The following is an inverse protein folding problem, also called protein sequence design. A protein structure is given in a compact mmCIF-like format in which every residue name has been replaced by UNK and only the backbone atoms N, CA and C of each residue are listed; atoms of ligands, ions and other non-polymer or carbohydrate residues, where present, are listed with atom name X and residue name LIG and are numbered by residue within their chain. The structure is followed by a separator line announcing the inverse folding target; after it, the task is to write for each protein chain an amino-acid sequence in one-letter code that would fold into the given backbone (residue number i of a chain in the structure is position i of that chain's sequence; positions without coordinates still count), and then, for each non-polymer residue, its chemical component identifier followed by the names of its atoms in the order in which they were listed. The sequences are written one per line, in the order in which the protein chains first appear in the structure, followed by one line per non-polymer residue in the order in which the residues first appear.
data_IF_950849440523
#
_entry.id   IF_950849440523
#
_cell.length_a   1.000
_cell.length_b   1.000
_cell.length_c   1.000
_cell.angle_alpha   90.00
_cell.angle_beta   90.00
_cell.angle_gamma   90.00
#
_symmetry.space_group_name_H-M   'P 1'
#
loop_
_entity.id
_entity.type
_entity.pdbx_description
1 polymer ?
#
# COMPACT_ATOMS: atom_id res chain seq x y z
N UNK A 1 8.57 12.98 -22.50
CA UNK A 1 7.18 13.34 -21.96
C UNK A 1 7.16 14.08 -20.54
N UNK A 2 6.52 14.73 -20.06
CA UNK A 2 6.57 15.58 -18.61
C UNK A 2 6.39 13.87 -17.73
N UNK A 3 7.21 14.51 -16.21
CA UNK A 3 7.34 13.41 -15.02
C UNK A 3 7.50 14.39 -13.88
N UNK A 4 7.06 13.41 -12.91
CA UNK A 4 7.86 13.99 -11.40
C UNK A 4 8.97 12.97 -11.05
N UNK A 5 10.06 13.84 -11.29
CA UNK A 5 11.25 12.58 -10.69
C UNK A 5 11.89 13.02 -9.97
N UNK A 6 11.91 12.10 -9.05
CA UNK A 6 13.16 12.21 -7.74
C UNK A 6 14.35 12.08 -7.51
N UNK A 7 14.99 12.91 -7.65
CA UNK A 7 16.94 13.03 -8.07
C UNK A 7 17.69 12.59 -6.76
N UNK A 8 18.53 12.00 -6.45
CA UNK A 8 19.63 11.88 -6.00
C UNK A 8 20.36 12.98 -6.00
N UNK A 9 20.92 14.00 -5.16
CA UNK A 9 21.50 15.18 -5.00
C UNK A 9 22.04 15.54 -3.49
N UNK A 10 22.87 15.01 -3.09
CA UNK A 10 23.18 15.54 -1.24
C UNK A 10 22.93 16.44 -1.17
N UNK A 11 22.75 18.08 -1.29
CA UNK A 11 22.71 19.07 -1.60
C UNK A 11 21.33 19.42 -1.05
N UNK A 12 20.46 18.85 -2.32
CA UNK A 12 18.72 19.06 -2.35
C UNK A 12 18.45 18.30 -0.93
N UNK A 13 18.86 16.82 -1.23
CA UNK A 13 18.47 16.13 0.18
C UNK A 13 18.90 16.51 1.61
N UNK A 14 20.20 17.27 2.05
CA UNK A 14 20.18 18.20 2.86
C UNK A 14 19.58 19.21 3.26
N UNK A 15 19.16 19.85 2.33
CA UNK A 15 18.41 21.36 2.34
C UNK A 15 16.80 20.92 2.81
N UNK A 16 16.07 19.51 2.05
CA UNK A 16 14.73 19.32 1.96
C UNK A 16 14.82 18.80 3.78
N UNK A 17 15.91 18.09 4.23
CA UNK A 17 15.67 17.54 5.73
C UNK A 17 15.99 18.80 6.61
N UNK A 18 16.43 19.23 6.82
CA UNK A 18 16.55 20.31 7.50
C UNK A 18 15.48 21.31 7.63
N UNK A 19 14.92 21.91 6.29
CA UNK A 19 14.00 22.73 6.32
C UNK A 19 12.60 22.15 6.30
N UNK A 20 12.48 20.68 6.10
CA UNK A 20 11.22 20.00 6.19
C UNK A 20 10.95 19.45 7.44
N UNK A 21 12.31 19.87 8.40
CA UNK A 21 12.18 20.17 10.00
C UNK A 21 10.31 21.30 10.21
N UNK A 22 10.75 22.35 9.86
CA UNK A 22 9.65 23.52 10.08
C UNK A 22 8.51 23.51 8.87
N UNK A 23 8.73 23.09 7.32
CA UNK A 23 7.53 23.01 6.65
C UNK A 23 7.90 21.95 5.52
N UNK A 24 6.98 21.09 5.48
CA UNK A 24 6.95 19.62 4.98
C UNK A 24 6.60 20.49 3.19
N UNK A 25 6.41 21.35 2.65
CA UNK A 25 6.27 22.17 1.64
C UNK A 25 8.18 22.31 1.14
N UNK A 26 8.92 22.17 1.63
CA UNK A 26 10.34 22.35 1.56
C UNK A 26 10.85 20.93 0.25
N UNK A 27 10.81 19.95 0.97
CA UNK A 27 10.77 18.84 0.21
C UNK A 27 9.88 18.44 -1.06
N UNK A 28 9.02 19.64 -1.44
CA UNK A 28 8.17 19.75 -3.01
C UNK A 28 8.37 21.32 -3.42
N UNK A 29 9.33 22.38 -3.09
CA UNK A 29 9.87 23.11 -3.36
C UNK A 29 11.46 23.03 -4.71
N UNK A 30 11.76 23.94 -5.65
CA UNK A 30 12.27 24.01 -6.64
C UNK A 30 14.05 23.75 -6.00
N UNK A 31 14.06 23.38 -4.60
CA UNK A 31 15.13 23.65 -3.78
C UNK A 31 15.47 21.74 -3.42
N UNK A 32 14.35 21.26 -3.48
CA UNK A 32 14.14 19.69 -3.25
C UNK A 32 14.34 18.60 -4.01
N UNK A 33 14.14 17.26 -3.49
CA UNK A 33 14.89 16.02 -4.94
C UNK A 33 13.97 16.25 -5.52
N UNK A 34 12.55 16.65 -5.71
CA UNK A 34 11.90 16.30 -6.67
C UNK A 34 11.30 17.26 -7.42
N UNK A 35 11.50 16.81 -8.44
CA UNK A 35 11.61 17.94 -9.91
C UNK A 35 10.25 17.17 -10.92
N UNK A 36 9.43 18.32 -11.34
CA UNK A 36 9.03 18.33 -12.50
C UNK A 36 9.87 18.60 -13.71
N UNK A 37 9.91 17.74 -15.06
CA UNK A 37 10.83 17.58 -16.03
C UNK A 37 10.50 17.32 -16.82
N UNK A 38 10.37 17.36 -17.85
CA UNK A 38 10.78 17.19 -19.52
C UNK A 38 11.59 15.75 -19.40
N UNK A 39 11.59 14.41 -19.94
CA UNK A 39 11.98 13.41 -19.90
C UNK A 39 11.77 12.61 -20.95
N UNK A 40 12.78 11.87 -21.85
CA UNK A 40 12.12 11.05 -22.96
C UNK A 40 11.40 9.65 -22.90
N UNK A 41 10.77 9.33 -24.11
CA UNK A 41 9.37 8.54 -23.71
C UNK A 41 10.00 7.47 -23.59
N UNK A 42 9.24 6.40 -22.61
CA UNK A 42 9.89 4.95 -22.77
C UNK A 42 9.80 4.06 -23.61
N UNK A 43 10.90 3.76 -24.00
CA UNK A 43 11.54 2.41 -24.69
C UNK A 43 11.17 0.77 -24.12
N UNK A 44 10.54 -0.13 -25.02
CA UNK A 44 11.21 -1.20 -24.69
C UNK A 44 12.08 -1.76 -24.56
N UNK A 45 12.37 -2.56 -23.25
CA UNK A 45 13.40 -2.69 -22.32
C UNK A 45 13.60 -4.48 -22.91
N UNK A 46 13.19 -4.89 -23.51
CA UNK A 46 13.32 -6.11 -24.24
C UNK A 46 12.43 -6.61 -25.31
N UNK A 47 12.29 -7.91 -25.92
CA UNK A 47 11.16 -7.93 -26.67
C UNK A 47 9.40 -8.41 -26.04
N UNK A 48 9.33 -8.55 -24.85
CA UNK A 48 8.04 -8.74 -24.43
C UNK A 48 8.14 -7.44 -23.44
N UNK A 49 8.53 -6.62 -23.29
CA UNK A 49 8.12 -5.19 -22.78
C UNK A 49 6.85 -4.45 -23.74
N UNK A 50 5.80 -3.62 -23.18
CA UNK A 50 4.95 -2.94 -23.39
C UNK A 50 5.67 -1.57 -23.26
N UNK A 51 4.68 -0.46 -23.80
CA UNK A 51 4.51 1.04 -23.45
C UNK A 51 2.78 0.85 -23.13
N UNK A 52 2.64 1.17 -21.78
CA UNK A 52 1.23 1.57 -21.42
C UNK A 52 1.51 3.00 -20.94
N UNK A 53 -0.29 3.50 -21.46
CA UNK A 53 -0.70 5.30 -21.28
C UNK A 53 -1.32 4.81 -19.65
N UNK A 54 -0.69 5.93 -19.16
CA UNK A 54 -1.21 5.74 -17.39
C UNK A 54 -2.66 6.71 -18.09
N UNK A 55 -3.74 6.35 -17.22
CA UNK A 55 -5.23 6.94 -16.68
C UNK A 55 -5.40 7.03 -15.75
N UNK A 56 -5.30 6.22 -14.62
CA UNK A 56 -5.21 7.20 -12.94
C UNK A 56 -3.63 5.87 -12.50
N UNK A 57 -3.09 6.73 -11.90
CA UNK A 57 -1.97 6.45 -10.58
C UNK A 57 -2.18 7.05 -9.54
N UNK A 58 -2.49 5.89 -8.86
CA UNK A 58 -2.96 6.16 -6.86
C UNK A 58 -1.15 6.39 -6.68
N UNK A 59 -1.82 7.43 -5.10
CA UNK A 59 -0.81 7.91 -4.56
C UNK A 59 -1.04 7.30 -3.27
N UNK A 60 0.32 5.95 -3.42
CA UNK A 60 0.43 5.19 -1.72
C UNK A 60 1.17 6.10 -0.59
N UNK A 61 0.85 5.38 0.56
CA UNK A 61 1.22 6.01 1.58
C UNK A 61 3.28 6.05 1.57
N UNK A 62 3.67 4.74 0.79
CA UNK A 62 5.25 4.69 0.48
C UNK A 62 5.44 5.77 0.10
N UNK A 63 4.86 6.48 -1.60
CA UNK A 63 5.59 7.32 -2.50
C UNK A 63 5.30 8.87 -1.19
N UNK A 64 4.65 8.96 -0.60
CA UNK A 64 4.33 9.88 0.36
C UNK A 64 5.83 9.69 1.27
N UNK A 65 6.07 8.74 2.05
CA UNK A 65 7.31 8.69 3.05
C UNK A 65 8.69 8.77 1.85
N UNK A 66 8.47 7.85 0.55
CA UNK A 66 10.10 8.53 0.24
C UNK A 66 9.98 10.04 -0.23
N UNK A 67 9.03 10.75 -0.80
CA UNK A 67 9.08 11.75 -0.80
C UNK A 67 9.65 12.98 0.45
N UNK A 68 8.95 12.65 1.64
CA UNK A 68 9.03 13.84 2.55
C UNK A 68 10.38 12.80 3.47
N UNK A 69 10.97 12.05 2.22
CA UNK A 69 12.22 11.28 3.14
C UNK A 69 12.06 10.40 4.89
N UNK A 70 10.46 9.95 5.27
CA UNK A 70 10.61 9.66 6.33
C UNK A 70 10.95 7.85 7.28
N UNK A 71 12.14 8.04 6.05
CA UNK A 71 13.01 6.45 6.77
C UNK A 71 14.36 7.46 7.37
N UNK A 72 15.00 6.49 8.09
CA UNK A 72 16.54 6.22 8.66
C UNK A 72 17.23 6.07 7.45
N UNK A 73 18.61 6.60 7.29
CA UNK A 73 19.55 6.52 6.23
C UNK A 73 20.28 4.26 5.96
N UNK A 74 20.11 3.72 7.40
CA UNK A 74 20.23 2.86 7.65
C UNK A 74 19.21 1.92 7.16
N UNK A 75 18.18 2.17 6.67
CA UNK A 75 16.83 1.20 6.17
C UNK A 75 17.49 0.40 4.96
N UNK A 76 17.46 -0.66 5.57
CA UNK A 76 18.08 -1.67 3.98
C UNK A 76 17.52 -1.68 3.36
N UNK A 77 16.30 -1.07 2.64
CA UNK A 77 15.52 -0.67 1.32
C UNK A 77 15.86 0.13 0.70
N UNK A 78 17.50 0.91 0.92
CA UNK A 78 17.98 1.86 0.27
C UNK A 78 18.74 1.10 -0.29
N UNK A 79 19.17 -0.37 -0.65
CA UNK A 79 19.62 -0.68 -1.28
C UNK A 79 19.16 -0.93 -2.68
N UNK A 80 17.91 -1.28 -2.43
CA UNK A 80 16.84 -1.18 -4.11
C UNK A 80 16.40 -0.82 -4.19
N UNK A 81 16.77 0.86 -4.16
CA UNK A 81 16.28 1.82 -5.30
C UNK A 81 17.51 2.10 -6.04
N UNK A 82 16.84 2.93 -7.46
CA UNK A 82 18.14 3.75 -7.97
C UNK A 82 18.13 4.90 -8.44
N UNK A 83 18.49 5.51 -8.75
CA UNK A 83 18.16 7.52 -8.95
C UNK A 83 18.65 7.55 -10.65
N UNK A 84 17.95 8.76 -11.50
CA UNK A 84 16.71 9.36 -10.84
C UNK A 84 15.65 7.96 -11.23
N UNK A 85 14.40 8.02 -10.37
CA UNK A 85 13.31 7.84 -10.30
C UNK A 85 12.06 8.23 -10.38
N UNK A 86 11.11 7.86 -11.23
CA UNK A 86 9.55 8.42 -11.39
C UNK A 86 8.86 7.73 -10.79
N UNK A 87 8.39 8.20 -9.55
CA UNK A 87 7.49 7.01 -8.42
C UNK A 87 6.04 6.69 -9.08
N UNK A 88 5.30 6.38 -8.65
CA UNK A 88 4.10 5.58 -8.77
C UNK A 88 3.96 3.97 -8.78
N UNK A 89 3.43 3.59 -8.08
CA UNK A 89 3.32 2.11 -8.74
C UNK A 89 1.94 1.55 -8.69
N UNK A 90 0.33 2.33 -7.89
CA UNK A 90 -0.48 1.92 -7.99
C UNK A 90 -1.31 2.44 -9.70
N UNK A 91 -1.32 1.65 -10.61
CA UNK A 91 -1.22 2.44 -12.29
C UNK A 91 -2.46 1.62 -12.98
N UNK A 92 -3.46 2.23 -13.35
CA UNK A 92 -4.35 1.70 -14.62
C UNK A 92 -4.06 2.68 -15.56
N UNK A 93 -4.06 1.49 -16.82
CA UNK A 93 -4.12 2.10 -18.21
C UNK A 93 -4.38 1.62 -19.04
N UNK A 94 -3.97 1.93 -20.10
CA UNK A 94 -3.88 1.29 -21.90
C UNK A 94 -2.68 1.06 -22.71
N UNK A 95 -2.34 -0.43 -23.03
CA UNK A 95 -1.62 -0.52 -23.67
C UNK A 95 -1.47 0.34 -25.17
N UNK A 96 -0.26 1.45 -25.19
CA UNK A 96 0.12 2.27 -26.18
C UNK A 96 0.21 1.69 -27.15
N UNK A 97 1.55 0.58 -26.67
CA UNK A 97 2.39 -0.52 -27.74
C UNK A 97 2.93 -1.65 -27.51
N UNK A 98 3.41 -2.77 -28.12
CA UNK A 98 4.07 -3.46 -27.53
C UNK A 98 5.19 -3.99 -28.82
N UNK A 99 6.11 -4.49 -27.94
CA UNK A 99 7.25 -5.25 -28.93
C UNK A 99 7.12 -6.60 -29.01
N UNK A 100 7.86 -6.92 -30.33
CA UNK A 100 7.62 -7.49 -31.08
C UNK A 100 7.03 -9.46 -30.42
N UNK A 101 8.36 -9.64 -29.42
CA UNK A 101 7.82 -10.81 -28.40
C UNK A 101 6.69 -10.72 -27.11
N UNK A 102 6.07 -9.90 -27.71
CA UNK A 102 4.72 -9.66 -26.33
C UNK A 102 3.71 -11.07 -27.20
N UNK A 103 3.08 -11.52 -26.09
CA UNK A 103 2.34 -12.90 -27.17
C UNK A 103 1.05 -12.52 -26.18
N UNK A 104 1.00 -12.50 -24.83
CA UNK A 104 -0.19 -12.53 -24.07
C UNK A 104 -1.06 -10.83 -23.50
N UNK A 105 -0.58 -9.69 -24.56
CA UNK A 105 -1.10 -8.69 -24.08
C UNK A 105 -1.28 -8.00 -25.99
N UNK A 106 -2.03 -6.93 -26.26
CA UNK A 106 -2.11 -6.40 -26.75
C UNK A 106 -2.48 -4.88 -27.00
N UNK A 107 -2.01 -4.01 -27.65
CA UNK A 107 -2.32 -2.57 -28.52
C UNK A 107 -4.00 -2.18 -27.62
N UNK A 108 -4.13 -0.98 -27.41
CA UNK A 108 -5.42 -0.98 -26.86
C UNK A 108 -6.33 -2.40 -25.44
N UNK A 109 -5.44 -2.47 -24.82
CA UNK A 109 -6.14 -3.00 -24.11
C UNK A 109 -5.63 -2.39 -22.59
N UNK A 110 -6.78 -2.44 -21.70
CA UNK A 110 -7.24 -1.67 -20.55
C UNK A 110 -5.98 -3.17 -19.09
N UNK A 111 -5.23 -2.31 -18.59
CA UNK A 111 -4.44 -2.74 -17.88
C UNK A 111 -4.53 -2.15 -16.53
N UNK A 112 -3.79 -2.87 -15.31
CA UNK A 112 -3.91 -3.06 -14.06
C UNK A 112 -2.46 -3.01 -14.17
N UNK A 113 -1.37 -2.65 -13.28
CA UNK A 113 0.07 -2.73 -13.41
C UNK A 113 0.18 -3.52 -11.86
N UNK A 114 0.89 -4.87 -12.10
CA UNK A 114 1.77 -5.89 -11.01
C UNK A 114 2.74 -4.89 -10.70
N UNK A 115 3.33 -3.79 -9.77
CA UNK A 115 4.09 -3.34 -10.24
C UNK A 115 5.45 -3.97 -9.51
N UNK A 116 5.53 -5.20 -9.26
CA UNK A 116 7.27 -6.01 -9.19
C UNK A 116 7.84 -6.34 -10.51
N UNK A 117 8.93 -5.19 -10.33
CA UNK A 117 10.59 -6.09 -10.99
C UNK A 117 10.94 -6.98 -10.55
N UNK A 118 10.34 -8.54 -10.83
CA UNK A 118 11.12 -9.65 -10.24
C UNK A 118 11.60 -10.51 -10.99
N UNK A 119 11.68 -11.55 -11.03
CA UNK A 119 12.66 -12.51 -11.65
C UNK A 119 12.50 -12.18 -13.40
N UNK A 120 11.15 -12.42 -13.65
CA UNK A 120 10.60 -12.51 -15.19
C UNK A 120 11.36 -10.76 -15.81
N UNK A 121 10.52 -9.80 -15.55
CA UNK A 121 10.45 -8.76 -15.79
C UNK A 121 12.18 -8.35 -16.29
N UNK A 122 12.93 -8.71 -15.58
CA UNK A 122 14.87 -8.91 -15.09
C UNK A 122 15.35 -9.63 -16.40
N UNK A 123 14.48 -10.68 -17.02
CA UNK A 123 15.03 -11.30 -17.86
C UNK A 123 15.52 -12.46 -17.18
N UNK A 124 15.64 -13.11 -15.88
CA UNK A 124 16.58 -14.01 -14.99
C UNK A 124 15.69 -15.31 -15.10
N UNK A 125 16.26 -16.32 -15.39
CA UNK A 125 15.87 -17.50 -15.34
C UNK A 125 17.30 -18.66 -15.17
N UNK A 126 17.03 -19.35 -14.15
CA UNK A 126 15.41 -19.83 -13.93
C UNK A 126 15.08 -19.20 -12.73
N UNK A 127 13.85 -18.96 -12.60
CA UNK A 127 13.32 -17.92 -11.54
C UNK A 127 13.44 -18.55 -9.99
N UNK A 128 13.85 -17.12 -8.95
CA UNK A 128 14.14 -17.86 -7.59
C UNK A 128 12.82 -18.62 -6.83
N UNK A 129 13.11 -19.00 -5.70
CA UNK A 129 11.75 -20.16 -5.22
C UNK A 129 10.79 -18.78 -4.95
N UNK A 130 10.76 -17.53 -4.53
CA UNK A 130 10.22 -16.63 -4.19
C UNK A 130 8.98 -16.20 -5.46
N UNK A 131 9.39 -16.00 -6.38
CA UNK A 131 9.17 -16.16 -7.99
C UNK A 131 8.11 -17.30 -8.51
N UNK A 132 9.09 -18.73 -8.30
CA UNK A 132 8.36 -19.84 -8.88
C UNK A 132 6.63 -19.85 -8.01
N UNK A 133 6.88 -19.33 -6.47
CA UNK A 133 5.68 -19.29 -5.62
C UNK A 133 4.81 -18.17 -5.93
N UNK A 134 5.07 -17.43 -7.01
CA UNK A 134 3.82 -16.05 -7.14
C UNK A 134 4.41 -15.36 -5.90
N UNK A 135 5.15 -15.11 -5.02
CA UNK A 135 5.23 -14.22 -4.16
C UNK A 135 6.53 -13.65 -4.76
N UNK A 136 6.38 -12.40 -5.42
CA UNK A 136 6.75 -12.06 -6.77
C UNK A 136 7.34 -10.40 -6.03
N UNK A 137 6.80 -9.71 -4.85
CA UNK A 137 7.14 -8.79 -3.74
C UNK A 137 8.64 -9.23 -2.86
N UNK A 138 8.82 -10.88 -3.07
CA UNK A 138 9.97 -11.32 -2.26
C UNK A 138 10.56 -11.94 -3.04
N UNK A 139 11.38 -11.07 -4.37
CA UNK A 139 11.78 -11.68 -5.11
C UNK A 139 13.56 -11.70 -4.98
N UNK A 140 14.41 -12.27 -4.70
CA UNK A 140 15.49 -12.29 -4.54
C UNK A 140 16.60 -11.77 -5.26
N UNK A 141 16.03 -11.19 -6.50
CA UNK A 141 17.14 -10.59 -7.43
C UNK A 141 16.76 -9.10 -7.62
N UNK A 142 16.15 -8.25 -7.43
CA UNK A 142 15.68 -7.05 -7.28
C UNK A 142 17.22 -6.11 -7.49
N UNK A 143 18.28 -6.67 -7.48
CA UNK A 143 19.12 -5.83 -8.24
C UNK A 143 20.21 -6.78 -8.68
N UNK A 144 19.66 -7.52 -9.40
CA UNK A 144 20.13 -8.62 -10.57
C UNK A 144 19.29 -8.14 -12.20
N UNK A 145 19.54 -9.14 -13.12
CA UNK A 145 18.85 -8.83 -14.46
C UNK A 145 19.53 -7.34 -15.63
N UNK A 146 19.13 -7.16 -16.25
CA UNK A 146 19.44 -6.43 -17.37
C UNK A 146 18.81 -4.74 -16.66
N UNK A 147 17.82 -5.13 -16.38
CA UNK A 147 17.14 -3.31 -14.90
C UNK A 147 18.02 -3.04 -14.07
N UNK A 148 18.10 -1.92 -14.21
CA UNK A 148 18.57 -0.93 -13.03
C UNK A 148 18.10 -2.01 -11.53
N UNK A 149 18.73 -1.79 -10.37
CA UNK A 149 17.94 -2.32 -8.66
C UNK A 149 16.85 -1.25 -8.89
N UNK A 150 15.48 -2.25 -8.46
CA UNK A 150 14.33 -1.76 -7.97
C UNK A 150 13.57 -2.70 -7.39
N UNK A 151 12.59 -2.53 -6.78
CA UNK A 151 11.76 -3.16 -6.22
C UNK A 151 10.72 -3.36 -7.26
N UNK A 152 9.95 -2.43 -7.35
CA UNK A 152 9.39 -2.18 -8.21
C UNK A 152 9.00 -1.16 -9.02
N UNK A 153 8.36 -0.80 -10.21
CA UNK A 153 8.23 0.61 -10.95
C UNK A 153 7.75 1.90 -10.22
N UNK A 154 8.64 2.22 -10.68
CA UNK A 154 8.53 3.70 -9.61
C UNK A 154 9.78 3.98 -8.66
N UNK A 155 10.64 2.76 -8.29
CA UNK A 155 12.16 3.21 -7.65
C UNK A 155 12.76 2.34 -8.23
N UNK A 156 13.16 2.03 -9.80
CA UNK A 156 13.92 1.56 -10.87
C UNK A 156 14.40 3.36 -11.69
N UNK A 157 15.59 3.45 -11.80
CA UNK A 157 15.65 4.24 -12.32
C UNK A 157 15.84 3.71 -14.39
N UNK A 158 15.37 2.69 -14.63
CA UNK A 158 15.15 2.35 -15.98
C UNK A 158 13.65 1.50 -16.04
N UNK A 159 13.03 2.31 -15.11
CA UNK A 159 11.59 1.71 -15.07
C UNK A 159 10.76 3.02 -14.40
N UNK A 160 10.24 3.38 -15.19
CA UNK A 160 8.65 4.46 -14.56
C UNK A 160 8.16 4.26 -14.11
N UNK A 161 7.83 4.69 -13.09
CA UNK A 161 6.08 4.89 -12.73
C UNK A 161 5.42 5.72 -12.94
N UNK A 162 4.17 5.50 -12.34
CA UNK A 162 3.15 6.30 -12.87
C UNK A 162 2.82 7.74 -13.01
N UNK A 163 4.00 8.55 -12.16
CA UNK A 163 4.10 9.65 -12.11
C UNK A 163 4.42 10.61 -13.47
N UNK A 164 4.15 9.79 -14.51
CA UNK A 164 4.47 10.46 -16.03
C UNK A 164 3.31 9.50 -16.37
N UNK A 165 2.94 10.35 -17.76
CA UNK A 165 2.03 9.89 -19.00
C UNK A 165 2.08 8.76 -19.26
N UNK A 166 3.24 7.99 -19.60
CA UNK A 166 3.65 6.61 -20.58
C UNK A 166 4.84 6.20 -19.12
N UNK A 167 4.59 4.17 -19.40
CA UNK A 167 5.56 3.46 -18.66
C UNK A 167 5.77 2.41 -19.09
N UNK A 168 7.21 2.44 -19.48
CA UNK A 168 7.31 0.70 -19.93
C UNK A 168 6.95 -0.27 -18.60
N UNK A 169 6.52 -1.94 -19.25
CA UNK A 169 5.91 -2.76 -18.50
C UNK A 169 6.16 -3.98 -19.17
N UNK A 170 6.92 -4.77 -18.71
CA UNK A 170 6.86 -6.33 -18.94
C UNK A 170 5.20 -6.92 -19.28
N UNK A 171 5.07 -7.74 -19.94
CA UNK A 171 3.70 -8.52 -20.02
C UNK A 171 3.46 -9.28 -19.22
N UNK A 172 4.11 -9.74 -17.86
CA UNK A 172 4.04 -10.29 -17.03
C UNK A 172 3.52 -9.70 -15.81
N UNK A 173 3.63 -8.12 -16.00
CA UNK A 173 3.26 -7.18 -14.90
C UNK A 173 1.70 -6.64 -15.39
N UNK A 174 1.34 -7.08 -16.37
CA UNK A 174 -0.03 -6.75 -16.27
C UNK A 174 -1.16 -7.73 -16.30
N UNK A 175 -1.84 -6.62 -15.99
CA UNK A 175 -3.47 -7.84 -15.61
C UNK A 175 -4.38 -6.77 -16.59
N UNK A 176 -5.40 -7.75 -17.19
CA UNK A 176 -6.79 -7.17 -18.07
C UNK A 176 -7.47 -6.36 -17.12
N UNK A 177 -8.30 -5.90 -17.10
CA UNK A 177 -9.04 -4.91 -16.59
C UNK A 177 -10.69 -5.40 -17.07
N UNK A 178 -11.19 -6.21 -16.42
CA UNK A 178 -12.73 -7.01 -17.03
C UNK A 178 -13.60 -5.83 -17.72
N UNK A 179 -14.32 -6.48 -18.83
CA UNK A 179 -15.45 -5.44 -19.34
C UNK A 179 -16.91 -4.93 -18.04
N UNK A 180 -16.89 -3.69 -17.91
CA UNK A 180 -18.10 -3.39 -17.17
C UNK A 180 -17.42 -2.75 -15.66
N UNK A 181 -15.81 -2.88 -15.34
CA UNK A 181 -14.92 -2.14 -14.51
C UNK A 181 -14.57 -0.84 -14.76
N UNK A 182 -14.26 0.34 -14.63
CA UNK A 182 -13.98 1.25 -14.59
C UNK A 182 -12.46 1.38 -14.05
N UNK A 183 -11.85 2.42 -13.97
CA UNK A 183 -10.82 2.55 -14.00
C UNK A 183 -10.63 3.22 -12.62
N UNK A 184 -11.73 4.02 -11.63
CA UNK A 184 -12.07 4.35 -10.81
C UNK A 184 -12.00 2.95 -9.85
N UNK A 185 -12.39 1.71 -10.06
CA UNK A 185 -12.34 0.84 -9.73
C UNK A 185 -11.33 -0.12 -9.79
N UNK A 186 -10.63 0.02 -10.80
CA UNK A 186 -9.48 -0.82 -10.76
C UNK A 186 -7.88 -0.23 -10.13
N UNK A 187 -8.12 0.96 -10.15
CA UNK A 187 -6.85 1.61 -8.90
C UNK A 187 -7.10 0.92 -8.18
N UNK A 188 -8.33 0.76 -7.65
CA UNK A 188 -8.13 -0.03 -5.99
C UNK A 188 -7.39 -1.35 -5.93
N UNK A 189 -6.82 -2.00 -7.07
CA UNK A 189 -6.40 -3.45 -7.35
C UNK A 189 -5.74 -3.74 -6.32
N UNK A 190 -4.66 -2.76 -6.13
CA UNK A 190 -3.21 -2.58 -5.66
C UNK A 190 -3.58 -2.88 -4.04
N UNK A 191 -4.23 -1.69 -3.28
CA UNK A 191 -4.23 -1.28 -2.24
C UNK A 191 -5.28 -2.67 -1.56
N UNK A 192 -6.11 -3.25 -2.41
CA UNK A 192 -6.97 -4.09 -2.20
C UNK A 192 -6.50 -5.10 -1.89
N UNK A 193 -5.61 -5.48 -3.15
CA UNK A 193 -4.48 -6.95 -3.02
C UNK A 193 -3.59 -7.28 -1.92
N UNK A 194 -2.88 -6.24 -1.07
CA UNK A 194 -1.98 -5.92 0.22
C UNK A 194 -3.03 -6.11 1.28
N UNK A 195 -4.18 -5.36 1.26
CA UNK A 195 -5.37 -5.95 2.20
C UNK A 195 -5.60 -7.20 2.18
N UNK A 196 -5.88 -7.73 1.32
CA UNK A 196 -6.02 -9.38 1.11
C UNK A 196 -5.37 -10.34 1.38
N UNK A 197 -4.04 -9.97 0.84
CA UNK A 197 -2.89 -10.93 1.51
C UNK A 197 -2.44 -10.47 2.84
N UNK A 198 -3.02 -9.83 3.61
CA UNK A 198 -2.73 -9.77 5.11
C UNK A 198 -3.59 -10.64 5.66
N UNK A 199 -4.98 -10.39 5.24
CA UNK A 199 -6.17 -11.40 5.79
C UNK A 199 -5.85 -12.59 5.39
N UNK A 200 -5.27 -13.21 4.37
CA UNK A 200 -5.06 -14.69 3.71
C UNK A 200 -3.99 -14.69 4.57
N UNK A 201 -3.15 -14.68 5.32
CA UNK A 201 -1.76 -14.74 5.88
C UNK A 201 -2.14 -14.86 7.23
N UNK A 202 -3.43 -14.27 7.62
CA UNK A 202 -3.59 -14.57 9.64
C UNK A 202 -4.93 -14.32 9.09
N UNK A 203 -5.86 -15.75 8.37
CA UNK A 203 -7.02 -15.39 8.71
C UNK A 203 -7.98 -15.37 10.25
N UNK A 204 -8.91 -14.42 10.15
CA UNK A 204 -9.60 -14.35 12.08
C UNK A 204 -10.02 -16.04 11.75
N UNK A 205 -10.19 -16.56 13.29
CA UNK A 205 -10.96 -17.49 13.49
C UNK A 205 -12.29 -17.14 13.25
N UNK A 206 -13.26 -18.34 12.83
CA UNK A 206 -14.68 -18.20 13.18
C UNK A 206 -15.09 -18.03 14.58
N UNK A 207 -16.10 -16.96 13.87
CA UNK A 207 -17.06 -16.03 15.11
C UNK A 207 -15.99 -15.28 16.24
N UNK A 208 -15.02 -14.79 15.47
CA UNK A 208 -13.90 -13.92 16.27
C UNK A 208 -14.26 -12.67 16.29
N UNK A 209 -12.97 -11.99 17.00
CA UNK A 209 -12.89 -10.68 16.89
C UNK A 209 -11.69 -10.04 15.78
N UNK A 210 -11.84 -8.84 15.14
CA UNK A 210 -10.47 -8.46 14.90
C UNK A 210 -10.73 -6.84 15.11
N UNK A 211 -9.19 -6.10 15.35
CA UNK A 211 -9.19 -4.68 15.24
C UNK A 211 -8.36 -4.83 13.51
N UNK A 212 -9.42 -3.58 12.79
CA UNK A 212 -9.08 -2.51 11.86
C UNK A 212 -7.83 -2.04 12.52
N UNK A 213 -6.95 -1.19 12.78
CA UNK A 213 -6.17 -0.34 13.34
C UNK A 213 -5.48 0.42 11.74
N UNK A 214 -6.50 1.46 11.81
CA UNK A 214 -6.77 2.68 10.96
C UNK A 214 -7.06 2.46 9.55
N UNK A 215 -8.26 3.54 9.16
CA UNK A 215 -9.31 3.79 8.51
C UNK A 215 -8.82 4.44 7.24
N UNK A 216 -7.33 4.76 7.09
CA UNK A 216 -7.11 4.88 5.49
C UNK A 216 -7.52 3.88 4.60
N UNK A 217 -7.12 4.31 3.18
CA UNK A 217 -7.51 2.95 2.38
C UNK A 217 -7.39 1.42 2.03
N UNK A 218 -6.51 1.15 2.95
CA UNK A 218 -5.85 -0.31 3.52
C UNK A 218 -6.51 -0.84 4.02
N UNK A 219 -7.64 0.13 5.60
CA UNK A 219 -7.59 -0.12 6.40
C UNK A 219 -9.42 -0.26 6.44
N UNK A 220 -9.58 0.42 5.55
CA UNK A 220 -11.36 0.68 4.40
C UNK A 220 -11.58 -0.71 3.61
N UNK A 221 -10.55 -0.71 2.90
CA UNK A 221 -10.44 -2.11 2.35
C UNK A 221 -10.09 -3.19 3.53
N UNK A 222 -9.69 -3.54 4.10
CA UNK A 222 -9.95 -4.56 5.20
C UNK A 222 -10.34 -4.92 6.22
N UNK A 223 -11.83 -3.54 6.35
CA UNK A 223 -12.98 -3.87 6.67
C UNK A 223 -13.92 -4.86 5.99
N UNK A 224 -13.84 -4.17 4.21
CA UNK A 224 -14.65 -4.76 3.41
C UNK A 224 -14.20 -6.45 3.35
N UNK A 225 -13.13 -6.72 3.04
CA UNK A 225 -12.67 -7.59 3.00
C UNK A 225 -12.94 -8.83 3.90
N UNK A 226 -12.94 -8.48 5.49
CA UNK A 226 -13.44 -9.34 6.64
C UNK A 226 -14.93 -9.18 6.46
N UNK A 227 -15.63 -8.36 6.12
CA UNK A 227 -16.86 -8.37 6.63
C UNK A 227 -17.58 -9.29 5.26
N UNK A 228 -16.97 -9.40 4.04
CA UNK A 228 -17.32 -10.48 3.18
C UNK A 228 -16.91 -11.77 3.38
N UNK A 229 -15.69 -11.59 3.65
CA UNK A 229 -15.16 -13.26 3.39
C UNK A 229 -15.55 -14.06 5.24
N UNK A 230 -15.82 -13.24 5.77
CA UNK A 230 -15.88 -13.53 7.36
C UNK A 230 -17.32 -13.25 8.05
N UNK A 231 -18.43 -13.58 8.01
CA UNK A 231 -19.82 -12.75 7.94
C UNK A 231 -20.05 -12.83 9.57
N UNK A 232 -19.71 -13.64 10.21
CA UNK A 232 -19.94 -13.96 11.84
C UNK A 232 -18.40 -12.49 12.65
N UNK A 233 -17.71 -12.39 11.92
CA UNK A 233 -16.84 -11.13 12.56
C UNK A 233 -17.22 -10.26 13.43
N UNK A 234 -16.77 -9.94 14.90
CA UNK A 234 -16.67 -8.83 15.00
C UNK A 234 -15.50 -7.59 14.98
N UNK A 235 -16.11 -6.98 13.61
CA UNK A 235 -14.99 -5.85 13.18
C UNK A 235 -14.87 -4.62 14.31
N UNK A 236 -13.53 -4.14 14.91
CA UNK A 236 -13.11 -2.73 15.20
C UNK A 236 -12.78 -2.11 15.07
N UNK A 237 -12.93 -1.33 13.99
CA UNK A 237 -12.27 0.37 13.63
C UNK A 237 -12.04 1.29 14.38
N UNK A 238 -10.15 1.47 13.90
CA UNK A 238 -9.51 2.24 14.83
C UNK A 238 -9.47 3.56 14.02
N UNK A 239 -10.51 4.78 13.70
CA UNK A 239 -10.30 5.71 12.94
C UNK A 239 -9.27 7.01 13.82
N UNK A 240 -9.27 7.81 12.86
CA UNK A 240 -8.45 8.77 13.37
C UNK A 240 -9.56 10.03 13.09
N UNK A 241 -10.30 10.40 12.19
CA UNK A 241 -11.49 11.38 11.68
C UNK A 241 -12.53 11.10 11.29
N UNK A 242 -13.15 11.53 11.22
CA UNK A 242 -14.88 11.56 11.14
C UNK A 242 -15.10 10.98 9.72
N UNK A 243 -14.55 10.90 8.57
CA UNK A 243 -14.62 10.93 7.31
C UNK A 243 -14.28 9.45 7.27
N UNK A 244 -13.34 8.88 7.85
CA UNK A 244 -12.85 7.53 8.00
C UNK A 244 -13.82 7.18 8.73
N UNK A 245 -14.32 7.25 10.11
CA UNK A 245 -15.37 6.51 10.82
C UNK A 245 -16.74 6.53 10.09
N UNK A 246 -17.19 7.09 9.27
CA UNK A 246 -18.44 7.11 8.30
C UNK A 246 -18.20 5.95 7.22
N UNK A 247 -17.12 6.19 6.83
CA UNK A 247 -16.82 4.89 5.47
C UNK A 247 -16.30 3.48 6.16
N UNK A 248 -15.26 3.37 7.70
CA UNK A 248 -15.59 2.32 8.31
C UNK A 248 -17.03 2.15 8.28
N UNK A 249 -17.76 2.29 8.95
CA UNK A 249 -19.30 2.05 8.88
C UNK A 249 -19.85 1.20 7.98
N UNK A 250 -19.44 2.10 6.91
CA UNK A 250 -20.45 1.62 5.57
C UNK A 250 -19.51 -0.03 4.98
N UNK A 251 -18.27 0.13 5.16
CA UNK A 251 -17.63 -0.79 4.82
C UNK A 251 -18.11 -2.09 5.82
N UNK A 252 -18.92 -1.92 6.87
CA UNK A 252 -19.04 -3.30 7.72
C UNK A 252 -18.44 -3.11 8.90
N UNK A 253 -17.72 -2.44 9.69
CA UNK A 253 -17.05 -2.16 10.61
C UNK A 253 -18.61 -2.45 11.79
N UNK A 254 -18.29 -3.43 13.14
CA UNK A 254 -19.12 -3.52 14.12
C UNK A 254 -19.23 -2.25 14.96
N UNK A 255 -18.31 -1.73 15.01
CA UNK A 255 -17.94 -0.70 15.79
C UNK A 255 -16.79 0.29 15.41
N UNK A 256 -16.28 1.26 15.70
CA UNK A 256 -15.51 2.43 15.37
C UNK A 256 -15.41 2.92 16.94
N UNK A 257 -14.17 2.78 16.94
CA UNK A 257 -12.84 3.65 17.59
C UNK A 257 -12.69 4.75 17.24
N UNK A 258 -13.31 6.25 17.64
CA UNK A 258 -12.40 7.34 16.76
C UNK A 258 -11.79 7.91 18.14
N UNK A 259 -10.29 7.61 18.50
CA UNK A 259 -9.16 8.23 18.79
C UNK A 259 -8.06 7.92 18.47
N UNK A 260 -6.72 8.55 19.17
CA UNK A 260 -5.55 8.50 18.55
C UNK A 260 -4.97 8.53 19.86
N UNK A 261 -5.31 8.57 20.88
CA UNK A 261 -4.75 7.98 22.38
C UNK A 261 -4.99 6.48 22.76
N UNK A 262 -3.83 6.16 22.91
CA UNK A 262 -3.41 4.58 23.08
C UNK A 262 -4.71 4.35 24.31
N UNK A 263 -4.49 4.85 25.50
CA UNK A 263 -5.09 4.62 26.43
C UNK A 263 -6.78 4.56 26.62
N UNK A 264 -7.44 5.17 25.74
CA UNK A 264 -8.63 5.68 25.07
C UNK A 264 -9.10 4.54 24.68
N UNK A 265 -8.04 3.93 23.68
CA UNK A 265 -8.66 2.52 22.60
C UNK A 265 -8.22 1.53 23.59
N UNK A 266 -7.46 1.54 23.89
CA UNK A 266 -7.30 0.28 25.27
C UNK A 266 -8.45 -0.14 26.27
N UNK A 267 -8.93 0.97 26.98
CA UNK A 267 -10.05 1.68 27.47
C UNK A 267 -11.52 1.09 27.27
N UNK A 268 -11.46 1.41 25.20
CA UNK A 268 -12.62 1.54 24.87
C UNK A 268 -13.12 -0.55 24.18
N UNK A 269 -11.47 -1.04 24.09
CA UNK A 269 -11.75 -2.56 24.18
C UNK A 269 -11.86 -3.31 25.23
N UNK A 270 -11.40 -2.82 27.09
CA UNK A 270 -12.16 -3.01 27.75
C UNK A 270 -13.05 -3.43 28.19
N UNK A 271 -13.89 -2.32 27.94
CA UNK A 271 -15.46 -1.93 28.03
C UNK A 271 -16.14 -2.77 27.10
N UNK A 272 -15.98 -3.13 25.90
CA UNK A 272 -16.51 -3.46 25.10
C UNK A 272 -16.34 -5.41 24.73
N UNK A 273 -15.26 -5.72 25.04
CA UNK A 273 -15.32 -6.93 25.79
C UNK A 273 -15.35 -7.48 26.98
N UNK A 274 -15.88 -6.71 27.84
CA UNK A 274 -15.86 -6.90 29.23
C UNK A 274 -14.66 -7.36 29.88
N UNK A 275 -13.43 -6.95 29.66
CA UNK A 275 -12.17 -7.46 30.10
C UNK A 275 -11.39 -6.60 31.16
N UNK A 276 -11.03 -7.20 32.35
CA UNK A 276 -10.41 -6.18 33.12
C UNK A 276 -9.41 -5.39 32.77
N UNK A 277 -9.37 -4.22 33.27
CA UNK A 277 -8.23 -3.46 33.11
C UNK A 277 -6.88 -3.35 34.12
N UNK A 278 -5.72 -3.81 33.49
CA UNK A 278 -4.69 -3.59 34.54
C UNK A 278 -3.85 -2.50 34.14
N UNK A 279 -3.66 -1.78 35.08
CA UNK A 279 -2.46 -0.48 35.30
C UNK A 279 -1.55 -1.00 36.18
N UNK A 280 -0.19 -0.75 35.40
CA UNK A 280 1.23 -0.93 35.58
C UNK A 280 0.97 0.69 36.57
N UNK A 281 2.42 0.22 37.34
CA UNK A 281 2.83 1.73 37.75
C UNK A 281 2.86 2.67 37.51
N UNK A 282 3.36 2.74 36.31
CA UNK A 282 3.17 4.16 35.40
C UNK A 282 2.75 3.21 33.74
N UNK A 283 2.51 4.08 32.81
CA UNK A 283 2.50 4.15 31.50
C UNK A 283 1.33 3.66 30.78
N UNK A 284 1.02 3.04 30.07
CA UNK A 284 -0.49 2.99 29.35
C UNK A 284 -0.87 1.41 29.98
N UNK A 285 -2.09 0.89 30.38
CA UNK A 285 -2.76 0.09 31.19
C UNK A 285 -3.05 -1.14 29.69
N UNK A 286 -3.27 -2.39 30.56
CA UNK A 286 -3.57 -3.49 29.39
C UNK A 286 -4.59 -4.46 29.43
N UNK A 287 -4.12 -5.57 28.78
CA UNK A 287 -5.99 -6.37 29.37
C UNK A 287 -5.04 -7.76 28.91
N UNK A 288 -5.10 -9.25 29.66
CA UNK A 288 -4.77 -10.23 29.44
C UNK A 288 -6.05 -10.67 28.30
N UNK A 289 -6.78 -10.58 28.46
CA UNK A 289 -7.98 -11.04 27.18
C UNK A 289 -7.54 -9.83 26.29
N UNK A 290 -8.64 -9.91 25.37
CA UNK A 290 -8.37 -8.97 23.93
C UNK A 290 -9.20 -9.29 22.65
N UNK A 291 -8.63 -8.73 21.73
CA UNK A 291 -9.31 -9.43 20.27
C UNK A 291 -7.97 -10.55 19.82
N UNK A 292 -8.51 -11.31 18.78
CA UNK A 292 -7.78 -12.39 18.14
C UNK A 292 -7.16 -12.15 17.25
N UNK A 293 -7.25 -10.90 16.33
CA UNK A 293 -6.37 -10.38 15.60
C UNK A 293 -6.04 -9.07 14.94
N UNK A 294 -5.35 -8.45 14.98
CA UNK A 294 -4.86 -6.57 14.63
C UNK A 294 -4.76 -6.52 13.24
N UNK A 295 -5.19 -6.08 12.46
CA UNK A 295 -4.27 -5.93 11.23
C UNK A 295 -4.29 -4.47 11.19
N UNK A 296 -3.06 -4.19 11.44
CA UNK A 296 -2.46 -2.95 11.86
C UNK A 296 -1.80 -1.86 10.46
N UNK A 297 -2.80 -1.40 9.99
CA UNK A 297 -2.34 -0.77 8.51
C UNK A 297 -1.55 0.34 8.91
N UNK A 298 -0.62 1.00 10.35
CA UNK A 298 -0.03 2.21 10.29
C UNK A 298 1.33 1.33 10.32
N UNK A 299 1.57 0.83 11.14
CA UNK A 299 2.95 -0.14 11.86
C UNK A 299 3.57 0.61 12.29
N UNK A 300 2.95 1.63 13.32
CA UNK A 300 4.00 2.42 14.42
C UNK A 300 4.56 1.79 15.51
N UNK A 301 5.31 2.39 16.02
CA UNK A 301 5.70 1.76 17.45
C UNK A 301 4.31 2.08 18.19
N UNK A 302 3.96 3.04 18.40
CA UNK A 302 2.45 3.33 19.08
C UNK A 302 1.35 2.41 18.66
N UNK A 303 1.41 2.07 17.38
CA UNK A 303 0.08 1.32 16.89
C UNK A 303 0.01 0.08 17.30
N UNK A 304 1.50 -0.69 17.12
CA UNK A 304 2.19 -2.04 17.38
C UNK A 304 1.95 -1.85 19.64
N UNK A 305 2.72 -1.22 20.16
CA UNK A 305 2.40 -1.00 21.54
C UNK A 305 1.00 -1.21 21.98
N UNK A 306 -0.07 -0.05 21.31
CA UNK A 306 -1.70 -0.63 21.79
C UNK A 306 -2.14 -1.74 21.07
N UNK A 307 -1.79 -2.70 20.10
CA UNK A 307 -1.74 -3.85 19.72
C UNK A 307 -1.67 -4.53 20.69
N UNK A 308 -0.60 -4.71 21.21
CA UNK A 308 0.04 -6.18 22.03
C UNK A 308 -0.55 -6.04 23.71
N UNK A 309 -1.03 -4.43 23.94
CA UNK A 309 -2.15 -4.26 25.03
C UNK A 309 -3.23 -5.09 24.71
N UNK A 310 -3.97 -4.82 23.74
CA UNK A 310 -5.51 -5.66 24.04
C UNK A 310 -5.57 -6.55 22.88
N UNK A 311 -4.38 -7.24 22.56
CA UNK A 311 -4.84 -8.67 21.92
C UNK A 311 -4.77 -9.74 22.91
N UNK A 312 -5.68 -10.84 22.80
CA UNK A 312 -5.34 -11.97 23.48
C UNK A 312 -4.21 -12.90 23.63
N UNK A 313 -3.97 -13.55 24.74
CA UNK A 313 -3.32 -14.10 24.70
C UNK A 313 -2.64 -15.51 23.32
N UNK A 314 -1.78 -15.37 22.76
CA UNK A 314 -1.58 -16.34 21.36
C UNK A 314 -2.15 -15.57 20.39
N UNK A 315 -2.52 -14.52 20.44
CA UNK A 315 -3.30 -13.71 19.55
C UNK A 315 -2.57 -13.26 18.33
N UNK A 316 -2.58 -12.47 16.83
CA UNK A 316 -2.14 -12.45 15.71
C UNK A 316 -2.26 -10.69 16.09
N UNK A 317 -0.97 -9.80 15.41
CA UNK A 317 -1.17 -8.51 15.14
C UNK A 317 -0.41 -9.01 13.60
N UNK A 318 -1.01 -8.08 12.33
CA UNK A 318 -0.92 -8.33 11.16
C UNK A 318 -0.09 -6.59 10.71
N UNK A 319 0.78 -6.70 10.44
CA UNK A 319 1.75 -5.33 9.90
C UNK A 319 1.64 -5.04 8.60
N UNK A 320 1.27 -4.13 8.12
CA UNK A 320 1.13 -4.08 6.83
C UNK A 320 1.37 -2.46 6.46
N UNK A 321 1.06 -1.49 7.36
CA UNK A 321 1.98 -0.62 7.61
C UNK A 321 3.28 -0.35 7.53
N UNK A 322 3.96 0.69 7.43
CA UNK A 322 5.35 0.93 7.94
C UNK A 322 6.05 1.99 7.82
N UNK A 323 6.17 1.88 9.83
CA UNK A 323 6.65 3.89 10.17
C UNK A 323 8.03 3.84 10.66
N UNK A 324 8.45 4.74 10.41
CA UNK A 324 10.24 4.74 11.33
C UNK A 324 10.30 4.12 12.69
N UNK A 325 10.99 3.16 13.08
CA UNK A 325 11.51 2.83 14.31
C UNK A 325 11.02 3.49 15.45
N UNK A 326 10.61 3.40 16.20
CA UNK A 326 11.06 3.74 17.89
C UNK A 326 11.03 3.12 18.64
N UNK A 327 11.16 2.87 20.39
CA UNK A 327 10.79 2.76 21.16
C UNK A 327 9.58 2.39 21.80
N UNK A 328 9.12 1.53 21.87
CA UNK A 328 8.19 0.96 22.75
C UNK A 328 7.83 -0.44 23.37
N UNK A 329 7.35 -0.72 24.72
CA UNK A 329 6.73 -0.98 25.75
C UNK A 329 6.61 -3.04 25.18
N UNK A 330 7.28 -3.49 24.94
CA UNK A 330 6.85 -5.12 24.19
C UNK A 330 6.74 -6.12 25.46
N UNK A 331 6.33 -5.91 26.61
CA UNK A 331 6.76 -7.19 27.38
C UNK A 331 5.36 -7.73 27.31
N UNK A 332 4.08 -6.88 26.73
CA UNK A 332 3.11 -8.36 26.69
C UNK A 332 3.22 -8.78 25.39
N UNK A 333 3.96 -8.25 24.50
CA UNK A 333 4.57 -9.33 23.25
C UNK A 333 4.79 -10.67 23.89
N UNK A 334 5.86 -10.69 24.85
CA UNK A 334 6.74 -12.12 25.62
C UNK A 334 5.62 -12.77 26.32
N UNK A 335 4.90 -11.87 27.09
CA UNK A 335 4.20 -12.65 27.97
C UNK A 335 2.83 -13.00 27.66
N UNK A 336 2.29 -12.66 26.53
CA UNK A 336 1.19 -12.96 26.00
C UNK A 336 1.39 -14.09 24.43
N UNK A 337 2.65 -14.14 24.73
CA UNK A 337 3.12 -15.07 23.10
C UNK A 337 2.48 -14.65 22.07
N UNK A 338 2.29 -13.27 21.85
CA UNK A 338 1.65 -12.61 20.63
C UNK A 338 2.75 -13.07 19.34
N UNK A 339 1.98 -13.21 18.36
CA UNK A 339 2.47 -13.26 17.35
C UNK A 339 2.61 -11.57 16.30
N UNK A 340 3.59 -11.33 16.25
CA UNK A 340 3.85 -10.54 15.60
C UNK A 340 4.42 -10.78 13.61
N UNK A 341 3.29 -10.48 12.69
CA UNK A 341 3.57 -10.97 11.33
C UNK A 341 3.59 -9.70 10.53
N UNK A 342 4.82 -9.71 9.90
CA UNK A 342 5.03 -8.98 9.01
C UNK A 342 4.08 -9.37 7.55
N UNK A 343 3.18 -8.33 6.87
CA UNK A 343 2.87 -8.34 5.72
C UNK A 343 3.26 -7.77 4.61
N UNK A 344 4.17 -8.00 3.76
CA UNK A 344 4.67 -6.96 2.37
C UNK A 344 3.55 -7.31 1.55
N UNK A 345 2.98 -6.42 0.74
CA UNK A 345 2.42 -5.94 -0.66
C UNK A 345 1.45 -7.28 -0.93
N UNK A 346 1.68 -8.63 -1.96
CA UNK A 346 0.65 -8.83 -2.63
C UNK A 346 1.52 -10.38 -3.83
N UNK A 347 0.81 -11.20 -3.97
CA UNK A 347 1.44 -12.12 -4.96
C UNK A 347 0.20 -12.94 -5.35
N UNK A 348 0.67 -14.46 -5.55
CA UNK A 348 -0.90 -15.40 -5.76
C UNK A 348 -0.74 -16.42 -4.80
N UNK A 349 -2.60 -16.04 -4.12
CA UNK A 349 -3.25 -16.63 -2.82
C UNK A 349 -3.37 -17.91 -3.18
N UNK A 350 -4.04 -18.31 -1.97
CA UNK A 350 -4.95 -19.80 -1.97
C UNK A 350 -6.11 -19.07 -1.95
N UNK A 351 -6.94 -19.03 -2.73
CA UNK A 351 -8.31 -18.47 -2.49
C UNK A 351 -9.61 -19.36 -2.95
N UNK A 352 -10.47 -20.05 -2.49
CA UNK A 352 -11.66 -21.00 -2.50
C UNK A 352 -11.04 -22.06 -3.05
N UNK A 353 -9.88 -22.57 -2.93
CA UNK A 353 -9.21 -23.26 -2.93
C UNK A 353 -8.68 -23.71 -4.54
N UNK A 354 -8.27 -22.49 -4.91
CA UNK A 354 -7.28 -21.91 -6.47
C UNK A 354 -6.08 -21.41 -5.75
N UNK A 355 -5.20 -21.36 -6.83
CA UNK A 355 -3.98 -20.10 -6.17
C UNK A 355 -4.19 -19.20 -7.53
N UNK A 356 -4.79 -17.80 -7.31
CA UNK A 356 -4.92 -16.92 -8.07
C UNK A 356 -3.77 -15.67 -7.56
N UNK A 357 -3.57 -14.75 -8.48
CA UNK A 357 -3.26 -13.56 -8.32
C UNK A 357 -4.24 -12.87 -8.00
N UNK A 358 -4.10 -11.81 -6.36
CA UNK A 358 -4.93 -10.78 -5.91
C UNK A 358 -5.77 -10.00 -6.56
N UNK A 359 -4.84 -9.90 -7.80
CA UNK A 359 -5.73 -8.88 -8.98
C UNK A 359 -6.93 -9.87 -9.69
N UNK A 360 -6.77 -11.02 -9.96
CA UNK A 360 -7.82 -11.72 -9.99
C UNK A 360 -9.08 -12.29 -9.47
N UNK A 361 -8.88 -12.40 -8.10
CA UNK A 361 -9.64 -12.54 -7.06
C UNK A 361 -9.93 -10.78 -7.14
N UNK A 362 -9.53 -10.02 -6.99
CA UNK A 362 -10.27 -8.40 -6.77
C UNK A 362 -11.73 -8.78 -8.00
N UNK A 363 -10.87 -8.36 -8.98
CA UNK A 363 -11.70 -8.40 -10.02
C UNK A 363 -12.92 -9.75 -10.32
N UNK A 364 -12.76 -10.83 -9.85
CA UNK A 364 -13.41 -11.73 -10.02
C UNK A 364 -15.01 -11.52 -8.52
N UNK A 365 -14.27 -10.75 -7.03
CA UNK A 365 -15.23 -10.42 -6.26
C UNK A 365 -16.27 -9.01 -6.94
N UNK A 366 -15.33 -8.26 -7.66
CA UNK A 366 -16.67 -7.37 -8.40
C UNK A 366 -17.29 -7.76 -9.03
N UNK A 367 -17.31 -8.41 -10.40
CA UNK A 367 -17.78 -8.91 -11.52
C UNK A 367 -19.16 -9.77 -11.03
N UNK A 368 -18.99 -10.07 -9.87
CA UNK A 368 -19.87 -11.08 -9.05
C UNK A 368 -20.94 -10.69 -8.50
N UNK A 369 -20.18 -9.08 -8.25
CA UNK A 369 -21.38 -8.48 -7.64
C UNK A 369 -21.20 -8.71 -5.79
N UNK A 370 -20.09 -9.58 -5.26
CA UNK A 370 -19.76 -10.29 -4.36
C UNK A 370 -19.37 -9.19 -3.59
N UNK A 371 -17.91 -8.04 -3.66
CA UNK A 371 -17.73 -6.80 -3.24
C UNK A 371 -18.41 -5.87 -3.68
N UNK A 372 -19.01 -4.85 -2.80
CA UNK A 372 -19.11 -3.24 -3.09
C UNK A 372 -18.36 -2.46 -2.23
N UNK A 373 -17.66 -1.67 -2.78
CA UNK A 373 -16.71 -0.66 -2.64
C UNK A 373 -17.05 0.45 -2.73
N UNK A 374 -17.56 1.61 -2.02
CA UNK A 374 -17.84 3.03 -2.58
C UNK A 374 -16.79 3.48 -2.85
N UNK A 375 -16.95 4.44 -3.41
CA UNK A 375 -15.85 5.27 -4.31
C UNK A 375 -15.09 6.14 -3.38
N UNK A 376 -13.75 5.51 -2.90
CA UNK A 376 -12.57 5.65 -2.24
C UNK A 376 -11.55 6.95 -2.73
N UNK A 377 -11.62 7.53 -3.69
CA UNK A 377 -11.18 8.64 -4.50
C UNK A 377 -11.51 9.79 -4.24
N UNK A 378 -10.80 10.20 -3.29
CA UNK A 378 -11.53 11.59 -2.45
C UNK A 378 -10.87 12.72 -3.12
N UNK A 379 -9.68 12.32 -4.30
CA UNK A 379 -8.84 13.46 -4.74
C UNK A 379 -8.40 13.55 -5.87
N UNK A 380 -8.51 14.26 -6.85
CA UNK A 380 -7.49 14.05 -8.40
C UNK A 380 -7.17 14.94 -8.39
N UNK A 381 -5.48 15.21 -9.20
CA UNK A 381 -4.81 16.12 -9.55
C UNK A 381 -4.57 15.58 -10.70
N UNK A 382 -4.39 16.46 -12.20
CA UNK A 382 -3.71 16.60 -12.92
C UNK A 382 -2.13 16.72 -12.29
N UNK A 383 -0.78 15.80 -13.31
CA UNK A 383 0.43 15.68 -12.96
C UNK A 383 1.13 17.09 -12.26
N UNK A 384 0.64 18.16 -13.32
CA UNK A 384 1.05 19.62 -12.75
C UNK A 384 1.10 20.16 -11.15
N UNK A 385 0.01 19.14 -11.16
CA UNK A 385 -0.15 19.70 -9.90
C UNK A 385 0.22 18.83 -8.33
N UNK A 386 1.30 18.18 -8.71
CA UNK A 386 1.87 17.03 -7.52
C UNK A 386 2.41 17.50 -6.41
N UNK A 387 2.75 19.17 -6.22
CA UNK A 387 3.01 19.39 -4.76
C UNK A 387 1.82 19.62 -4.08
N UNK A 388 0.56 19.75 -4.80
CA UNK A 388 -0.93 20.19 -4.05
C UNK A 388 -1.07 18.26 -3.51
N UNK A 389 -0.86 18.01 -4.74
CA UNK A 389 -1.50 16.36 -4.49
C UNK A 389 -0.36 15.45 -3.35
N UNK A 390 0.91 15.70 -3.06
CA UNK A 390 1.59 15.32 -2.31
C UNK A 390 1.31 16.05 -1.07
N UNK A 391 1.31 17.03 -1.22
CA UNK A 391 1.00 17.50 0.58
C UNK A 391 -0.52 17.19 0.94
N UNK A 392 -1.72 16.94 0.03
CA UNK A 392 -2.92 16.39 0.34
C UNK A 392 -2.46 14.86 0.89
N UNK A 393 -1.70 14.27 0.11
CA UNK A 393 -1.53 12.55 0.73
C UNK A 393 -0.38 12.78 1.87
N UNK A 394 0.24 14.04 2.45
CA UNK A 394 1.15 14.17 3.74
C UNK A 394 0.16 14.81 4.43
N UNK A 395 -1.19 15.04 4.36
CA UNK A 395 -1.85 15.52 6.05
C UNK A 395 -3.23 15.86 5.18
N UNK A 396 -3.44 14.09 5.43
CA UNK A 396 -4.78 13.72 4.59
C UNK A 396 -5.78 13.94 5.74
N UNK A 397 -5.83 14.41 7.12
CA UNK A 397 -6.60 14.58 8.02
C UNK A 397 -7.30 16.23 7.87
N UNK A 398 -6.47 17.02 6.96
CA UNK A 398 -7.26 18.31 6.89
C UNK A 398 -7.91 18.28 5.87
N UNK A 399 -7.03 17.52 4.79
CA UNK A 399 -7.58 17.29 3.70
C UNK A 399 -9.36 16.56 3.46
N UNK A 400 -9.33 15.75 4.32
CA UNK A 400 -10.01 14.37 4.89
C UNK A 400 -9.79 13.34 3.44
N UNK A 401 -8.80 13.25 3.21
CA UNK A 401 -8.20 12.58 1.86
C UNK A 401 -8.39 11.06 2.47
N UNK A 402 -8.74 10.17 1.29
CA UNK A 402 -8.37 8.67 1.56
C UNK A 402 -7.87 8.20 0.49
N UNK A 403 -7.97 7.90 -0.70
CA UNK A 403 -7.40 7.80 -1.49
C UNK A 403 -7.28 9.08 -3.22
N UNK A 404 -5.95 9.03 -3.26
CA UNK A 404 -5.29 10.19 -4.42
C UNK A 404 -4.96 10.29 -5.38
N UNK A 405 -5.44 10.43 -6.48
CA UNK A 405 -4.97 9.71 -7.70
C UNK A 405 -4.23 11.04 -8.32
N UNK A 406 -3.11 10.70 -9.29
CA UNK A 406 -3.02 11.50 -10.74
C UNK A 406 -3.90 11.17 -11.43
N UNK A 407 -4.52 11.98 -12.42
CA UNK A 407 -5.79 11.82 -13.61
C UNK A 407 -5.08 12.21 -14.83
N UNK A 408 -5.37 11.10 -15.87
CA UNK A 408 -4.41 11.71 -17.63
C UNK A 408 -5.82 11.36 -17.93
N UNK A 409 -7.14 11.23 -17.84
CA UNK A 409 -7.72 10.95 -18.28
C UNK A 409 -8.29 12.34 -19.60
N UNK A 410 -8.37 13.56 -18.99
CA UNK A 410 -8.45 14.53 -19.97
C UNK A 410 -6.70 15.26 -20.46
N UNK A 411 -6.04 14.43 -20.39
CA UNK A 411 -4.78 14.58 -21.12
C UNK A 411 -4.62 13.63 -22.63
N UNK A 412 -4.27 14.50 -23.15
CA UNK A 412 -4.46 14.41 -24.99
C UNK A 412 -3.59 13.60 -25.31
#
# INVERSE_FOLDING_TARGET
MEAVQFRYNPARLGFAKVMGFFSPRAYLSSLGPLVYTEIPDPVFLSESWTVVRTRLCGICGSDTKQVFMDADFDNPLTTMVSFPMVLGHEVVGVIKSVASGVTKRQTGERVVLNPWLSCEPRGIQPLCAACRDGNYFLCENFQAGHLAKGMHSGNSSTVTGGYAPLLPAHESMLFPIPDGISFDEAVLADPFSVSLHAILKSPPPVDSSAIVYGCGTLGLLSIAILRHLYSGIDILAIARYPNQEKLAYEMGASQVIKSRHPAEIIEAVSQRYNIQLMHPWQGLPWLMGGVDVIYDTIGSAQTIETGLRVTRPRGNIVVTGVSRPKKFEWTPHYFKEINLIGSNAFGVENFEGQRRHCFDIYFQLLTHGRLNIPSLITHRYPLEQYREALLTSYDKGKYQAIKIVFDYTNSA
#
